data_IF_331148846480
#
_entry.id   IF_331148846480
#
_cell.length_a   1.000
_cell.length_b   1.000
_cell.length_c   1.000
_cell.angle_alpha   90.00
_cell.angle_beta   90.00
_cell.angle_gamma   90.00
#
_symmetry.space_group_name_H-M   'P 1'
#
loop_
_entity.id
_entity.type
_entity.pdbx_description
1 polymer ?
#
# COMPACT_ATOMS: atom_id res chain seq x y z
N UNK A 1 10.69 -15.91 -3.11
CA UNK A 1 11.02 -16.38 -2.30
C UNK A 1 9.98 -15.80 -1.14
N UNK A 2 9.92 -16.01 0.23
CA UNK A 2 8.87 -15.85 1.42
C UNK A 2 8.78 -14.17 1.54
N UNK A 3 7.84 -13.29 1.75
CA UNK A 3 8.01 -11.84 2.07
C UNK A 3 9.27 -11.38 3.40
N UNK A 4 9.80 -12.26 4.07
CA UNK A 4 10.71 -11.89 5.20
C UNK A 4 11.53 -11.63 4.43
N UNK A 5 12.57 -12.77 3.24
CA UNK A 5 13.68 -12.23 2.77
C UNK A 5 13.64 -10.84 1.76
N UNK A 6 12.00 -10.47 1.18
CA UNK A 6 11.98 -9.63 0.10
C UNK A 6 11.93 -7.92 1.52
N UNK A 7 11.50 -8.18 2.62
CA UNK A 7 11.43 -7.14 3.49
C UNK A 7 13.01 -6.99 3.74
N UNK A 8 13.85 -7.95 4.32
CA UNK A 8 15.20 -8.11 4.46
C UNK A 8 16.43 -7.21 3.68
N UNK A 9 15.96 -7.86 2.18
CA UNK A 9 16.86 -7.29 1.13
C UNK A 9 16.47 -6.21 1.10
N UNK A 10 15.14 -5.69 0.55
CA UNK A 10 15.17 -4.13 0.65
C UNK A 10 15.61 -3.62 2.14
N UNK A 11 15.10 -3.39 3.17
CA UNK A 11 15.84 -3.49 4.32
C UNK A 11 17.78 -3.35 4.37
N UNK A 12 18.24 -4.60 3.70
CA UNK A 12 19.88 -3.88 3.34
C UNK A 12 19.97 -2.75 2.05
N UNK A 13 19.34 -2.81 1.23
CA UNK A 13 19.26 -1.96 0.38
C UNK A 13 19.42 -0.30 0.89
N UNK A 14 18.54 -0.44 1.63
CA UNK A 14 18.34 0.72 2.69
C UNK A 14 19.84 1.12 3.01
N UNK A 15 20.00 -0.19 4.04
CA UNK A 15 21.66 0.71 4.27
C UNK A 15 22.30 0.89 3.52
N UNK A 16 22.05 0.24 2.61
CA UNK A 16 23.71 0.07 1.61
C UNK A 16 23.53 1.56 1.24
N UNK A 17 22.50 1.67 0.93
CA UNK A 17 22.40 3.49 0.04
C UNK A 17 22.82 4.35 0.57
N UNK A 18 22.01 4.19 2.23
CA UNK A 18 22.61 5.17 3.55
C UNK A 18 23.81 5.23 3.82
N UNK A 19 24.90 4.19 3.85
CA UNK A 19 26.30 3.99 4.22
C UNK A 19 27.35 4.76 3.40
N UNK A 20 26.36 4.53 1.89
CA UNK A 20 27.29 5.31 0.54
C UNK A 20 27.26 6.25 0.34
N UNK A 21 25.80 7.10 1.03
CA UNK A 21 25.61 8.52 1.17
C UNK A 21 26.52 9.07 2.01
N UNK A 22 26.73 8.14 3.33
CA UNK A 22 27.18 9.16 4.47
C UNK A 22 26.27 9.33 5.04
N UNK A 23 24.83 8.75 5.47
CA UNK A 23 23.83 9.43 5.79
C UNK A 23 23.62 9.43 7.36
N UNK A 24 22.97 10.82 8.43
CA UNK A 24 22.85 10.76 9.58
C UNK A 24 22.21 9.42 10.07
N UNK A 25 22.35 8.91 11.35
CA UNK A 25 21.60 8.08 11.69
C UNK A 25 19.84 8.09 11.42
N UNK A 26 19.17 8.72 11.50
CA UNK A 26 18.14 8.85 11.37
C UNK A 26 17.69 8.77 10.04
N UNK A 27 18.34 9.51 9.15
CA UNK A 27 18.35 8.97 7.41
C UNK A 27 18.23 7.53 6.97
N UNK A 28 19.39 7.05 7.85
CA UNK A 28 19.93 5.54 8.14
C UNK A 28 18.55 4.69 8.01
N UNK A 29 17.99 5.24 9.40
CA UNK A 29 16.90 4.53 9.91
C UNK A 29 15.21 4.61 8.59
N UNK A 30 15.26 5.98 8.19
CA UNK A 30 14.19 6.05 7.32
C UNK A 30 14.47 5.27 6.04
N UNK A 31 15.23 5.14 5.25
CA UNK A 31 15.87 4.77 4.10
C UNK A 31 16.12 2.97 4.72
N UNK A 32 16.21 2.54 5.57
CA UNK A 32 16.22 0.85 6.18
C UNK A 32 14.69 0.57 6.26
N UNK A 33 13.77 1.41 6.83
CA UNK A 33 12.30 1.37 6.64
C UNK A 33 11.80 1.48 5.80
N UNK A 34 12.16 2.47 4.47
CA UNK A 34 11.29 2.73 3.35
C UNK A 34 11.67 1.34 2.56
N UNK A 35 13.02 1.08 2.07
CA UNK A 35 13.69 0.13 1.66
C UNK A 35 13.20 -1.44 2.02
N UNK A 36 12.63 -1.77 3.14
CA UNK A 36 11.99 -2.87 3.77
C UNK A 36 10.61 -2.25 3.52
N UNK A 37 9.77 -1.18 3.09
CA UNK A 37 8.16 -1.30 2.95
C UNK A 37 8.44 -1.67 1.03
N UNK A 38 9.43 -1.31 0.09
CA UNK A 38 9.49 -1.03 -0.81
C UNK A 38 9.80 -2.63 -1.45
N UNK A 39 10.43 -2.92 -0.86
CA UNK A 39 10.69 -5.00 -1.03
C UNK A 39 9.37 -5.22 -0.88
N UNK A 40 8.95 -4.99 -0.09
CA UNK A 40 7.56 -6.17 -0.26
C UNK A 40 5.81 -5.26 -0.69
N UNK A 41 6.18 -4.21 -1.29
CA UNK A 41 5.30 -3.83 -2.44
C UNK A 41 4.38 -4.37 -3.35
N UNK A 42 5.73 -4.92 -4.16
CA UNK A 42 4.69 -5.93 -5.24
C UNK A 42 3.82 -6.89 -4.75
N UNK A 43 3.66 -7.25 -3.48
CA UNK A 43 2.98 -8.59 -2.75
C UNK A 43 2.10 -7.74 -2.25
N UNK A 44 1.85 -6.13 -1.81
CA UNK A 44 0.61 -5.63 -2.09
C UNK A 44 -0.61 -6.05 -3.36
N UNK A 45 -1.03 -6.90 -3.31
CA UNK A 45 -2.08 -7.65 -4.17
C UNK A 45 -3.05 -7.94 -3.70
N UNK A 46 -4.62 -8.15 -4.57
CA UNK A 46 -5.67 -8.61 -4.27
C UNK A 46 -5.46 -10.40 -3.32
N UNK A 47 -4.13 -10.91 -4.00
CA UNK A 47 -4.18 -12.45 -3.49
C UNK A 47 -2.60 -12.29 -3.06
N UNK A 48 -2.07 -11.71 -2.62
CA UNK A 48 -0.65 -11.55 -2.17
C UNK A 48 -1.14 -11.73 -0.40
N UNK A 49 -0.18 -13.01 0.19
CA UNK A 49 -0.21 -13.37 1.77
C UNK A 49 -0.09 -11.89 2.34
N UNK A 50 0.42 -11.51 1.67
CA UNK A 50 1.01 -9.99 3.03
C UNK A 50 -0.14 -8.86 3.34
N UNK A 51 -1.08 -8.71 2.35
CA UNK A 51 -2.31 -7.82 2.10
C UNK A 51 -3.31 -8.46 3.57
N UNK A 52 -3.17 -9.53 3.90
CA UNK A 52 -3.85 -9.89 5.05
C UNK A 52 -3.35 -9.68 6.40
N UNK A 53 -2.14 -9.14 6.45
CA UNK A 53 -1.15 -8.92 7.48
C UNK A 53 -0.96 -7.27 7.37
N UNK A 54 -0.45 -6.54 6.35
CA UNK A 54 -0.81 -5.40 6.66
C UNK A 54 -1.83 -4.47 6.42
N UNK A 55 -2.73 -4.62 5.88
CA UNK A 55 -4.68 -4.29 6.33
C UNK A 55 -4.71 -4.52 7.32
N UNK A 56 -5.35 -3.36 8.09
CA UNK A 56 -6.15 -3.54 9.41
C UNK A 56 -7.40 -5.03 9.18
N UNK A 57 -7.17 -5.45 10.12
CA UNK A 57 -8.46 -6.83 10.06
C UNK A 57 -9.64 -6.01 9.81
N UNK A 58 -10.39 -6.53 9.06
CA UNK A 58 -11.64 -5.79 8.76
C UNK A 58 -13.01 -6.10 9.89
N UNK A 59 -12.36 -7.25 11.02
CA UNK A 59 -13.03 -6.87 11.95
C UNK A 59 -12.86 -5.51 13.16
N UNK A 60 -11.94 -5.43 13.20
CA UNK A 60 -11.45 -4.23 13.61
C UNK A 60 -11.93 -2.75 12.61
N UNK A 61 -11.74 -2.75 11.42
CA UNK A 61 -12.39 -1.39 10.72
C UNK A 61 -13.79 -1.52 10.85
N UNK A 62 -14.61 -2.96 11.14
CA UNK A 62 -15.92 -2.85 10.95
C UNK A 62 -16.35 -2.49 12.35
N UNK A 63 -16.16 -2.68 13.52
CA UNK A 63 -15.85 -2.68 14.97
C UNK A 63 -16.05 -1.04 15.36
N UNK A 64 -14.91 -0.08 14.44
CA UNK A 64 -14.80 1.07 14.57
C UNK A 64 -15.93 1.89 13.70
N UNK A 65 -16.43 1.35 12.69
CA UNK A 65 -16.92 1.80 12.03
C UNK A 65 -18.54 1.66 12.53
N UNK A 66 -18.70 1.21 13.14
CA UNK A 66 -20.07 0.46 13.95
C UNK A 66 -19.82 1.65 14.57
N UNK A 67 -19.20 1.04 15.52
CA UNK A 67 -18.87 2.23 16.75
C UNK A 67 -19.38 4.04 16.69
N UNK A 68 -18.50 4.32 15.81
CA UNK A 68 -18.82 5.91 14.81
C UNK A 68 -20.07 5.80 14.71
N UNK A 69 -20.56 5.14 13.79
CA UNK A 69 -22.33 4.59 13.65
C UNK A 69 -22.99 4.74 14.98
N UNK A 70 -23.18 3.90 15.97
CA UNK A 70 -24.22 4.36 17.31
C UNK A 70 -23.43 5.24 17.55
N UNK A 71 -22.16 5.78 17.76
CA UNK A 71 -22.07 7.57 18.31
C UNK A 71 -22.81 8.62 17.50
N UNK A 72 -22.64 8.36 16.49
CA UNK A 72 -23.91 9.39 15.87
C UNK A 72 -25.25 9.14 15.86
N UNK A 73 -25.82 8.16 15.55
CA UNK A 73 -27.05 7.85 16.03
C UNK A 73 -27.67 8.99 17.49
N UNK A 74 -26.43 8.10 18.68
CA UNK A 74 -26.74 8.71 19.65
C UNK A 74 -26.65 10.28 19.87
N UNK A 75 -25.28 10.43 19.56
CA UNK A 75 -25.18 12.31 19.11
C UNK A 75 -26.56 12.98 18.85
N UNK A 76 -27.24 12.36 17.58
CA UNK A 76 -28.14 12.78 16.57
C UNK A 76 -29.63 13.01 17.30
N UNK A 77 -29.67 12.01 17.87
CA UNK A 77 -31.10 11.69 19.02
C UNK A 77 -30.81 12.93 20.21
N UNK A 78 -29.53 12.90 21.04
CA UNK A 78 -30.08 14.01 22.04
C UNK A 78 -29.78 15.68 21.34
N UNK A 79 -28.69 15.84 20.74
CA UNK A 79 -28.70 16.82 20.22
C UNK A 79 -28.99 17.65 18.89
N UNK A 80 -29.76 16.62 18.14
CA UNK A 80 -30.07 16.88 16.32
C UNK A 80 -31.78 17.76 16.78
N UNK A 81 -31.86 18.82 15.94
CA UNK A 81 -33.33 18.77 16.32
C UNK A 81 -33.63 18.88 14.29
N UNK A 82 -35.47 18.86 14.05
CA UNK A 82 -35.82 18.23 13.17
C UNK A 82 -35.23 17.53 12.21
N UNK A 83 -35.27 17.61 10.98
CA UNK A 83 -34.47 17.03 9.99
C UNK A 83 -32.96 17.00 10.12
N UNK A 84 -32.37 17.39 10.54
CA UNK A 84 -30.77 17.01 11.05
C UNK A 84 -30.98 15.79 11.88
N UNK A 85 -31.67 15.44 13.01
CA UNK A 85 -31.85 14.73 13.83
C UNK A 85 -31.78 13.41 12.75
N UNK A 86 -33.01 12.60 12.02
CA UNK A 86 -33.46 12.37 10.95
C UNK A 86 -32.41 11.53 10.09
N UNK A 87 -31.62 12.76 9.65
CA UNK A 87 -30.49 12.58 8.47
C UNK A 87 -28.87 11.84 9.49
N UNK A 88 -28.67 12.67 10.15
CA UNK A 88 -27.52 12.00 11.50
C UNK A 88 -27.96 10.28 11.51
N UNK A 89 -28.96 10.39 12.36
CA UNK A 89 -29.24 9.00 12.85
C UNK A 89 -29.31 8.14 11.35
N UNK A 90 -29.95 8.13 9.90
CA UNK A 90 -29.85 8.00 8.87
C UNK A 90 -28.58 7.24 8.27
N UNK A 91 -27.74 8.58 8.12
CA UNK A 91 -26.32 8.11 8.19
C UNK A 91 -25.51 6.92 9.19
N UNK A 92 -25.95 7.20 10.84
CA UNK A 92 -25.39 6.39 11.32
C UNK A 92 -26.44 4.53 10.83
N UNK A 93 -27.19 4.86 10.53
CA UNK A 93 -27.68 3.06 10.49
C UNK A 93 -26.97 2.88 8.92
N UNK A 94 -27.05 3.68 8.12
CA UNK A 94 -26.25 3.22 6.95
C UNK A 94 -25.11 2.96 7.55
N UNK A 95 -24.05 3.30 8.01
CA UNK A 95 -22.46 3.53 8.59
C UNK A 95 -22.74 1.78 9.05
N UNK A 96 -23.57 1.44 10.08
CA UNK A 96 -23.43 0.12 10.59
C UNK A 96 -24.04 -0.85 9.74
N UNK A 97 -25.16 -0.66 8.66
CA UNK A 97 -25.44 -1.51 7.57
C UNK A 97 -24.24 -1.62 6.69
N UNK A 98 -23.59 -1.03 5.97
CA UNK A 98 -22.34 -0.66 5.02
C UNK A 98 -21.31 -1.75 5.43
N UNK A 99 -20.71 -1.37 7.25
CA UNK A 99 -19.92 -1.77 7.32
C UNK A 99 -19.55 -3.08 7.84
N UNK A 100 -20.94 -3.55 7.79
CA UNK A 100 -21.20 -5.49 8.10
C UNK A 100 -21.02 -6.04 6.99
N UNK A 101 -21.21 -5.26 6.09
CA UNK A 101 -20.59 -5.75 4.37
C UNK A 101 -19.19 -5.94 4.32
N UNK A 102 -18.18 -5.44 4.97
CA UNK A 102 -17.21 -5.14 4.64
C UNK A 102 -15.94 -6.60 4.94
N UNK A 103 -15.65 -7.21 3.84
CA UNK A 103 -15.17 -8.53 3.77
C UNK A 103 -13.09 -8.00 4.04
N UNK A 104 -12.57 -9.00 4.50
CA UNK A 104 -10.90 -8.94 4.04
C UNK A 104 -10.52 -8.34 2.55
N UNK A 105 -11.26 -8.70 1.23
CA UNK A 105 -11.32 -8.81 0.32
C UNK A 105 -11.65 -7.41 -0.13
N UNK A 106 -12.31 -6.69 0.89
CA UNK A 106 -12.22 -5.31 0.39
C UNK A 106 -11.14 -4.28 1.21
N UNK A 107 -10.40 -4.93 1.83
CA UNK A 107 -9.58 -4.01 2.74
C UNK A 107 -8.31 -3.01 1.94
N UNK A 108 -8.02 -3.83 1.20
CA UNK A 108 -7.07 -2.97 0.49
C UNK A 108 -7.56 -2.15 -0.91
N UNK A 109 -8.46 -1.95 -1.30
CA UNK A 109 -9.51 -1.14 -2.07
C UNK A 109 -9.68 -0.17 -0.86
N UNK A 110 -10.03 -0.16 -0.18
CA UNK A 110 -10.85 0.94 1.44
C UNK A 110 -9.02 1.80 1.92
N UNK A 111 -7.90 0.58 1.88
CA UNK A 111 -6.37 1.47 2.07
C UNK A 111 -5.86 2.51 0.86
N UNK A 112 -6.47 1.83 -0.38
CA UNK A 112 -6.25 2.78 -1.76
C UNK A 112 -6.84 4.05 -1.63
N UNK A 113 -8.39 3.86 -1.35
CA UNK A 113 -9.46 5.30 -1.08
C UNK A 113 -8.15 6.10 -0.15
N UNK A 114 -8.55 5.39 1.31
CA UNK A 114 -7.77 5.83 2.13
C UNK A 114 -6.07 7.26 1.86
N UNK A 115 -5.63 6.65 1.65
CA UNK A 115 -4.13 6.88 0.77
C UNK A 115 -4.88 7.90 0.05
N UNK A 116 -5.46 7.64 -0.76
CA UNK A 116 -6.16 9.17 -2.08
C UNK A 116 -6.74 10.23 -1.28
N UNK A 117 -7.10 9.88 -0.32
CA UNK A 117 -8.17 10.91 0.55
C UNK A 117 -6.78 11.63 1.11
N UNK A 118 -5.97 11.08 1.60
CA UNK A 118 -5.34 12.09 2.49
C UNK A 118 -4.19 12.71 1.43
N UNK A 119 -3.46 11.70 0.10
CA UNK A 119 -2.97 12.28 -0.84
C UNK A 119 -3.39 13.73 -1.50
N UNK A 120 -4.92 13.82 -1.56
CA UNK A 120 -5.82 14.95 -1.79
C UNK A 120 -5.76 16.38 -0.55
N UNK A 121 -5.69 15.71 0.90
CA UNK A 121 -5.89 16.53 1.66
C UNK A 121 -4.45 17.25 1.95
N UNK A 122 -3.63 16.64 2.28
CA UNK A 122 -1.97 16.79 2.26
C UNK A 122 -1.21 17.38 0.87
N UNK A 123 -2.12 17.60 -0.20
CA UNK A 123 -1.71 18.09 -1.57
C UNK A 123 -0.14 17.27 -2.43
N UNK A 124 -0.13 16.43 -1.31
CA UNK A 124 0.96 15.31 -2.16
C UNK A 124 1.08 14.24 -2.99
N UNK A 125 1.47 14.29 -3.79
CA UNK A 125 1.40 13.81 -5.61
C UNK A 125 2.26 12.26 -5.42
N UNK A 126 2.81 12.10 -4.54
CA UNK A 126 3.43 10.75 -4.23
C UNK A 126 2.44 9.98 -3.31
N UNK A 127 1.50 10.65 -2.63
CA UNK A 127 0.45 9.79 -1.78
C UNK A 127 -0.67 9.65 -2.73
N UNK A 128 -1.28 10.32 -4.08
CA UNK A 128 -1.99 10.39 -5.02
C UNK A 128 -1.78 9.40 -5.44
N UNK A 129 -0.33 9.22 -6.37
CA UNK A 129 0.07 8.31 -6.93
C UNK A 129 0.10 6.68 -6.26
N UNK A 130 0.57 6.89 -4.93
CA UNK A 130 0.73 5.37 -4.24
C UNK A 130 -0.63 5.15 -4.18
N UNK A 131 -1.95 5.94 -4.11
CA UNK A 131 -3.46 5.56 -3.44
C UNK A 131 -3.70 4.80 -5.29
N UNK A 132 -3.53 5.57 -6.39
CA UNK A 132 -3.93 5.10 -7.56
C UNK A 132 -2.92 3.27 -7.66
N UNK A 133 -1.79 3.64 -7.47
CA UNK A 133 -1.11 2.01 -7.62
C UNK A 133 -2.01 1.18 -6.54
N UNK A 134 -2.14 1.35 -5.64
CA UNK A 134 -2.75 0.02 -4.34
C UNK A 134 -3.98 0.16 -5.02
N UNK A 135 -4.78 0.96 -5.20
CA UNK A 135 -6.53 0.56 -5.75
C UNK A 135 -6.35 -0.36 -7.10
N UNK A 136 -5.63 -0.19 -8.06
CA UNK A 136 -5.59 -0.87 -9.02
C UNK A 136 -4.81 -1.95 -8.62
N UNK A 137 -3.65 -2.61 -7.84
CA UNK A 137 -3.36 -3.13 -7.32
C UNK A 137 -4.29 -4.49 -6.73
N UNK A 138 -5.33 -3.43 -6.12
CA UNK A 138 -6.35 -4.44 -5.54
C UNK A 138 -7.31 -4.63 -6.17
N UNK A 139 -7.69 -4.81 -7.53
CA UNK A 139 -8.14 -5.24 -8.40
C UNK A 139 -7.95 -6.78 -9.33
N UNK A 140 -6.09 -6.23 -9.45
CA UNK A 140 -5.20 -7.31 -10.28
C UNK A 140 -4.74 -8.30 -10.04
N UNK A 141 -4.94 -9.94 -10.59
CA UNK A 141 -4.26 -10.43 -9.85
C UNK A 141 -3.22 -10.69 -9.41
N UNK A 142 -2.54 -11.76 -8.29
CA UNK A 142 -1.02 -11.80 -8.08
C UNK A 142 -0.25 -12.19 -9.02
N UNK A 143 1.56 -10.89 -9.31
CA UNK A 143 2.47 -11.12 -10.14
C UNK A 143 2.01 -10.88 -12.15
N UNK A 144 1.27 -9.87 -11.99
CA UNK A 144 0.64 -9.14 -12.93
C UNK A 144 1.37 -7.79 -12.71
N UNK A 145 0.57 -6.96 -12.63
CA UNK A 145 0.92 -5.51 -12.85
C UNK A 145 1.79 -4.92 -11.86
N UNK A 146 1.93 -5.69 -10.30
CA UNK A 146 2.73 -5.08 -9.66
C UNK A 146 4.65 -6.19 -9.68
N UNK A 147 3.92 -7.22 -10.59
CA UNK A 147 5.46 -7.94 -10.68
C UNK A 147 6.14 -7.18 -12.60
N UNK A 148 5.76 -6.57 -12.69
CA UNK A 148 5.71 -6.17 -14.20
C UNK A 148 6.43 -4.59 -14.19
N UNK A 149 7.45 -4.31 -15.60
CA UNK A 149 8.30 -3.42 -15.56
C UNK A 149 7.21 -1.86 -15.61
N UNK A 150 6.07 -2.31 -15.83
CA UNK A 150 5.28 -1.47 -16.08
C UNK A 150 4.95 -1.18 -14.79
N UNK A 151 4.79 -1.64 -13.36
CA UNK A 151 4.62 -1.46 -12.24
C UNK A 151 6.27 -1.56 -11.56
N UNK A 152 7.34 -1.25 -12.11
CA UNK A 152 8.57 -0.74 -11.59
C UNK A 152 8.72 0.78 -11.84
N UNK A 153 8.17 0.66 -13.08
CA UNK A 153 8.27 2.53 -13.52
C UNK A 153 7.09 3.40 -13.08
N UNK A 154 6.50 2.91 -13.04
CA UNK A 154 5.13 3.64 -11.88
C UNK A 154 5.53 3.79 -10.50
N UNK A 155 6.35 3.09 -9.86
CA UNK A 155 6.96 2.92 -8.27
C UNK A 155 7.43 3.81 -8.68
N UNK A 156 8.77 3.69 -9.38
CA UNK A 156 9.94 4.57 -9.57
C UNK A 156 9.50 6.15 -9.39
N UNK A 157 8.10 6.53 -10.46
CA UNK A 157 7.61 7.74 -10.30
C UNK A 157 7.13 8.10 -9.43
N UNK A 158 6.69 7.40 -8.05
CA UNK A 158 6.17 7.42 -7.20
C UNK A 158 7.16 7.80 -6.16
N UNK A 159 8.44 7.41 -5.99
CA UNK A 159 9.52 7.37 -5.43
C UNK A 159 10.34 8.77 -5.76
N UNK A 160 10.63 8.99 -6.81
CA UNK A 160 10.90 10.16 -7.38
C UNK A 160 10.25 11.48 -6.43
N UNK A 161 9.01 11.69 -6.29
CA UNK A 161 7.93 12.28 -5.98
C UNK A 161 8.17 12.61 -4.24
N UNK A 162 8.37 10.98 -3.74
CA UNK A 162 8.31 10.77 -2.25
C UNK A 162 9.81 11.31 -2.41
N UNK A 163 11.28 11.37 -2.50
CA UNK A 163 12.22 11.72 -2.47
C UNK A 163 11.91 13.37 -2.50
N UNK A 164 11.32 14.32 -3.10
CA UNK A 164 11.37 15.57 -3.41
C UNK A 164 10.47 15.85 -2.35
N UNK A 165 9.56 14.95 -1.92
CA UNK A 165 9.18 15.73 -0.58
C UNK A 165 9.45 15.39 0.46
N UNK A 166 10.24 14.69 1.06
CA UNK A 166 11.05 14.31 2.23
C UNK A 166 12.30 15.21 2.10
N UNK A 167 12.54 15.43 1.21
CA UNK A 167 14.07 15.85 0.28
C UNK A 167 15.13 15.07 1.53
N UNK A 168 15.23 14.03 1.32
CA UNK A 168 16.30 12.91 1.76
C UNK A 168 17.32 12.33 0.48
N UNK A 169 18.05 12.42 0.39
CA UNK A 169 18.87 11.86 -0.86
C UNK A 169 19.14 10.35 -0.65
N UNK A 170 18.54 9.64 -2.13
CA UNK A 170 18.67 8.25 -2.03
C UNK A 170 17.49 7.08 -1.47
N UNK A 171 16.37 8.19 -1.06
CA UNK A 171 14.75 7.48 -1.12
C UNK A 171 14.71 7.29 -2.47
N UNK A 172 14.66 7.50 -3.66
CA UNK A 172 14.39 7.25 -5.15
C UNK A 172 15.08 5.78 -5.23
N UNK A 173 16.64 5.74 -5.06
CA UNK A 173 17.34 4.53 -5.15
C UNK A 173 16.79 3.74 -4.27
N UNK A 174 17.04 3.65 -3.17
CA UNK A 174 16.08 2.65 -1.95
C UNK A 174 15.15 1.92 -2.45
N UNK A 175 13.86 2.57 -2.98
CA UNK A 175 12.41 2.39 -3.57
C UNK A 175 12.98 1.60 -4.42
N UNK A 176 13.73 1.89 -5.90
CA UNK A 176 13.64 1.07 -6.94
C UNK A 176 14.51 0.06 -6.84
N UNK A 177 15.45 -0.14 -6.20
CA UNK A 177 16.10 -0.86 -5.78
C UNK A 177 15.91 -1.88 -4.68
N UNK A 178 15.17 -1.62 -3.94
CA UNK A 178 14.10 -2.56 -3.01
C UNK A 178 12.94 -3.36 -3.88
N UNK A 179 12.11 -2.60 -4.54
CA UNK A 179 10.99 -3.14 -5.31
C UNK A 179 11.61 -4.10 -6.73
N UNK A 180 12.55 -3.30 -7.33
CA UNK A 180 13.54 -4.38 -8.20
C UNK A 180 14.13 -5.49 -7.68
N UNK A 181 14.58 -5.50 -6.37
CA UNK A 181 15.01 -6.55 -5.58
C UNK A 181 13.94 -7.78 -5.58
N UNK A 182 12.54 -7.17 -4.77
CA UNK A 182 11.74 -8.31 -5.03
C UNK A 182 11.55 -8.96 -6.52
N UNK A 183 11.64 -8.80 -7.65
CA UNK A 183 11.10 -8.78 -8.61
C UNK A 183 12.64 -9.84 -9.27
N UNK A 184 13.52 -9.50 -8.98
CA UNK A 184 14.42 -10.34 -9.17
C UNK A 184 14.46 -11.95 -8.59
N UNK A 185 14.23 -11.73 -6.55
CA UNK A 185 14.12 -12.60 -6.18
C UNK A 185 12.87 -13.74 -6.16
N UNK A 186 11.63 -13.00 -6.91
CA UNK A 186 10.74 -13.95 -7.61
C UNK A 186 10.69 -14.27 -9.07
N UNK A 187 11.79 -13.97 -9.82
CA UNK A 187 12.22 -14.21 -11.25
C UNK A 187 13.06 -15.78 -11.46
N UNK A 188 12.53 -16.41 -12.32
CA UNK A 188 12.73 -18.21 -12.93
C UNK A 188 14.52 -17.78 -12.66
N UNK A 189 15.14 -17.04 -13.20
CA UNK A 189 16.80 -16.69 -12.97
C UNK A 189 17.15 -17.31 -11.93
N UNK A 190 16.81 -17.39 -10.82
CA UNK A 190 17.08 -17.58 -9.22
C UNK A 190 16.64 -19.56 -9.43
N UNK A 191 17.93 -20.36 -8.62
CA UNK A 191 17.31 -21.76 -8.97
C UNK A 191 15.99 -22.23 -8.31
N UNK A 192 16.12 -21.37 -7.16
CA UNK A 192 15.57 -21.59 -6.35
C UNK A 192 13.61 -21.13 -6.42
N UNK A 193 12.79 -20.72 -7.77
CA UNK A 193 11.69 -20.57 -7.68
C UNK A 193 11.35 -20.78 -9.49
N UNK A 194 10.61 -21.66 -9.41
CA UNK A 194 9.84 -22.38 -10.41
C UNK A 194 8.83 -21.86 -11.24
N UNK A 195 8.34 -20.85 -10.51
CA UNK A 195 7.03 -20.54 -11.13
C UNK A 195 6.98 -18.98 -11.36
N UNK A 196 7.96 -18.46 -11.63
CA UNK A 196 8.94 -17.30 -12.49
C UNK A 196 7.87 -15.66 -12.02
N UNK A 197 8.10 -14.48 -13.00
CA UNK A 197 6.87 -13.28 -12.97
C UNK A 197 7.40 -13.00 -14.37
N UNK A 198 6.05 -12.85 -15.03
CA UNK A 198 5.76 -12.34 -16.58
C UNK A 198 6.33 -10.99 -16.64
N UNK A 199 7.12 -10.43 -16.69
CA UNK A 199 7.79 -8.74 -16.65
C UNK A 199 6.81 -7.70 -17.84
N UNK A 200 6.71 -8.41 -18.78
CA UNK A 200 5.76 -7.38 -19.50
C UNK A 200 4.29 -7.71 -19.42
N UNK A 201 4.01 -8.09 -18.16
CA UNK A 201 2.42 -7.83 -17.88
C UNK A 201 1.86 -6.90 -17.78
N UNK A 202 0.89 -5.91 -17.73
CA UNK A 202 -0.32 -6.49 -17.98
C UNK A 202 -0.26 -6.93 -19.94
N UNK A 203 0.24 -5.98 -20.84
CA UNK A 203 0.81 -5.83 -22.14
C UNK A 203 1.23 -7.30 -22.43
N UNK A 204 1.78 -7.87 -22.51
CA UNK A 204 2.21 -9.15 -22.77
C UNK A 204 2.82 -10.45 -22.01
N UNK A 205 2.76 -11.28 -22.31
CA UNK A 205 2.16 -12.95 -21.77
C UNK A 205 3.81 -13.97 -21.46
N UNK A 206 4.74 -13.78 -22.70
CA UNK A 206 5.19 -15.21 -22.62
C UNK A 206 6.56 -14.89 -21.33
N UNK A 207 6.95 -15.68 -21.06
CA UNK A 207 7.54 -15.91 -19.91
C UNK A 207 9.42 -15.45 -20.87
N UNK A 208 10.01 -14.97 -19.68
CA UNK A 208 11.41 -14.85 -19.31
C UNK A 208 12.08 -16.00 -18.54
#
# INVERSE_FOLDING_TARGET
>A
MNGTAHATIGAATGFIIANNLQSTPSQTLLLIGIGTVSGLLPDLDIDGKLRGKITLSHKMFRAVAQLIGVLLICYSFYEGANNERYIGMGIGLALLALSSSIKQKHMLTITGIGILAGGLSLQEMWLLLLGIYILIASFVAHRTYTHSILGVIFFGFIAANLESSLAVDGVYYTCLIGYISHLVGDSKFLPFNKRGIKLFLPIWSKDM
#
